data_IF_692618953839
#
_entry.id   IF_692618953839
#
_cell.length_a   1.000
_cell.length_b   1.000
_cell.length_c   1.000
_cell.angle_alpha   90.00
_cell.angle_beta   90.00
_cell.angle_gamma   90.00
#
_symmetry.space_group_name_H-M   'P 1'
#
loop_
_entity.id
_entity.type
_entity.pdbx_description
1 polymer ?
#
# COMPACT_ATOMS: atom_id res chain seq x y z
N UNK A 1 21.05 3.23 1.09
CA UNK A 1 20.90 4.52 0.95
C UNK A 1 20.28 4.97 2.41
N UNK A 2 20.38 5.87 3.09
CA UNK A 2 19.53 6.63 3.79
C UNK A 2 18.68 8.21 3.60
N UNK A 3 18.79 8.62 2.13
CA UNK A 3 18.84 9.91 2.17
C UNK A 3 17.40 9.68 2.22
N UNK A 4 16.42 9.36 2.65
CA UNK A 4 14.82 9.82 3.27
C UNK A 4 14.45 9.19 4.62
N UNK A 5 15.53 8.30 5.28
CA UNK A 5 15.51 8.58 7.14
C UNK A 5 14.97 6.96 6.52
N UNK A 6 14.72 5.77 5.74
CA UNK A 6 14.14 4.41 5.13
C UNK A 6 15.19 3.38 5.85
N UNK A 7 15.97 3.75 6.77
CA UNK A 7 16.17 2.96 8.10
C UNK A 7 15.97 2.97 9.05
N UNK A 8 15.20 3.88 9.60
CA UNK A 8 14.03 4.38 10.62
C UNK A 8 15.07 4.82 11.51
N UNK A 9 16.12 4.95 11.73
CA UNK A 9 16.93 5.37 13.00
C UNK A 9 17.32 6.42 13.70
N UNK A 10 15.76 7.26 13.24
CA UNK A 10 16.37 8.33 13.41
C UNK A 10 16.87 9.40 12.74
N UNK A 11 17.95 8.73 11.48
CA UNK A 11 18.84 9.61 10.84
C UNK A 11 18.31 9.89 9.33
N UNK A 12 19.23 10.40 8.44
CA UNK A 12 19.44 10.14 7.23
C UNK A 12 20.50 9.77 6.99
N UNK A 13 21.25 9.33 7.45
CA UNK A 13 22.72 9.28 7.35
C UNK A 13 22.98 7.42 6.94
N UNK A 14 23.70 7.58 5.96
CA UNK A 14 24.01 5.93 5.06
C UNK A 14 24.91 5.55 6.50
N UNK A 15 24.45 3.95 6.80
CA UNK A 15 25.12 2.88 7.78
C UNK A 15 25.37 1.84 6.94
N UNK A 16 26.79 1.36 7.39
CA UNK A 16 27.57 0.21 6.80
C UNK A 16 27.42 -0.98 7.89
N UNK A 17 26.75 -0.73 9.03
CA UNK A 17 26.75 -1.57 10.10
C UNK A 17 25.15 -1.78 10.36
N UNK A 18 24.26 -3.14 10.72
CA UNK A 18 23.16 -3.08 11.29
C UNK A 18 23.00 -2.11 12.46
N UNK A 19 21.99 -1.44 12.41
CA UNK A 19 21.40 0.00 13.68
C UNK A 19 20.10 -1.03 14.16
N UNK A 20 19.61 -1.41 15.00
CA UNK A 20 18.77 -1.38 15.87
C UNK A 20 17.63 -0.24 15.75
N UNK A 21 16.59 -0.20 15.50
CA UNK A 21 15.68 0.52 15.33
C UNK A 21 14.61 0.68 16.56
N UNK A 22 15.19 1.77 17.71
CA UNK A 22 14.75 1.62 19.07
C UNK A 22 13.00 1.55 19.20
N UNK A 23 12.60 2.18 18.42
CA UNK A 23 11.15 2.64 18.02
C UNK A 23 10.15 1.53 18.02
N UNK A 24 10.71 0.06 17.10
CA UNK A 24 9.98 -0.94 17.30
C UNK A 24 10.81 -1.87 18.45
N UNK A 25 11.59 -1.59 19.41
CA UNK A 25 11.69 -2.28 20.74
C UNK A 25 10.54 -3.01 21.24
N UNK A 26 8.99 -1.91 21.88
CA UNK A 26 8.25 -3.05 22.08
C UNK A 26 7.68 -3.62 21.17
N UNK A 27 7.69 -3.55 20.11
CA UNK A 27 7.01 -4.37 19.14
C UNK A 27 7.82 -6.12 18.61
N UNK A 28 7.16 -6.77 18.71
CA UNK A 28 7.31 -7.77 17.45
C UNK A 28 6.56 -7.69 16.24
N UNK A 29 7.83 -7.61 15.33
CA UNK A 29 8.13 -7.21 13.70
C UNK A 29 7.69 -8.68 13.18
N UNK A 30 6.42 -8.76 12.72
CA UNK A 30 6.48 -9.80 11.97
C UNK A 30 6.91 -9.81 10.58
N UNK A 31 6.50 -9.13 9.60
CA UNK A 31 7.33 -8.66 8.53
C UNK A 31 7.70 -7.74 8.28
N UNK A 32 8.56 -7.12 6.88
CA UNK A 32 8.81 -6.06 6.53
C UNK A 32 8.53 -5.91 5.02
N UNK A 33 8.57 -4.91 4.33
CA UNK A 33 8.63 -4.27 2.87
C UNK A 33 9.88 -2.98 2.73
N UNK A 34 10.09 -3.13 1.99
CA UNK A 34 11.08 -2.22 1.77
C UNK A 34 11.47 -1.82 0.16
N UNK A 35 10.91 -0.51 -0.12
CA UNK A 35 10.79 0.00 -1.05
C UNK A 35 12.59 1.10 -1.70
N UNK A 36 12.34 1.72 -2.68
CA UNK A 36 13.63 2.72 -2.92
C UNK A 36 13.71 3.90 -1.50
N UNK A 37 12.80 4.35 -1.29
CA UNK A 37 12.72 5.54 -0.03
C UNK A 37 11.35 5.35 0.43
N UNK A 38 10.78 4.51 0.62
CA UNK A 38 10.23 3.99 1.94
C UNK A 38 10.20 2.05 2.77
N UNK A 39 10.23 2.35 4.00
CA UNK A 39 9.86 1.09 4.53
C UNK A 39 8.66 1.30 5.17
N UNK A 40 8.74 0.14 5.36
CA UNK A 40 7.09 -0.48 6.28
C UNK A 40 7.34 -1.86 6.72
N UNK A 41 6.79 -1.97 8.40
CA UNK A 41 6.83 -3.20 8.80
C UNK A 41 5.32 -3.59 9.38
N UNK A 42 5.09 -5.34 9.02
CA UNK A 42 3.67 -4.93 10.07
C UNK A 42 4.57 -5.92 11.61
N UNK A 43 3.94 -5.10 12.87
CA UNK A 43 4.43 -5.85 13.98
C UNK A 43 3.38 -5.86 15.09
N UNK A 44 3.18 -6.38 15.98
CA UNK A 44 2.26 -6.44 16.69
C UNK A 44 2.64 -6.23 18.68
N UNK A 45 2.24 -5.70 19.36
CA UNK A 45 2.76 -5.66 20.70
C UNK A 45 3.67 -6.65 21.73
N UNK A 46 4.53 -6.43 21.78
CA UNK A 46 5.20 -7.75 22.48
C UNK A 46 4.56 -8.24 23.63
N UNK A 47 4.03 -6.81 24.77
CA UNK A 47 2.91 -7.35 25.97
C UNK A 47 1.78 -7.14 25.15
N UNK A 48 0.44 -8.14 25.65
CA UNK A 48 -0.35 -7.57 25.11
C UNK A 48 -1.40 -5.81 26.29
N UNK A 49 -1.40 -4.96 25.88
CA UNK A 49 -1.93 -4.23 26.08
C UNK A 49 -3.19 -4.02 26.41
N UNK A 50 -4.41 -5.36 26.09
CA UNK A 50 -5.56 -5.17 26.37
C UNK A 50 -6.28 -4.61 25.27
N UNK A 51 -5.45 -4.52 24.02
CA UNK A 51 -6.45 -4.40 22.74
C UNK A 51 -6.23 -5.50 22.23
N UNK A 52 -6.99 -5.94 21.52
CA UNK A 52 -6.80 -6.75 20.63
C UNK A 52 -5.57 -6.59 19.28
N UNK A 53 -4.98 -7.79 19.79
CA UNK A 53 -3.50 -8.16 18.91
C UNK A 53 -3.58 -8.03 17.06
N UNK A 54 -4.33 -6.55 17.28
CA UNK A 54 -4.24 -6.59 15.40
C UNK A 54 -2.78 -6.47 14.81
N UNK A 55 -1.91 -6.98 13.77
CA UNK A 55 -1.31 -6.83 13.33
C UNK A 55 -1.30 -4.87 12.89
N UNK A 56 -0.19 -4.11 13.51
CA UNK A 56 -0.05 -2.92 13.58
C UNK A 56 0.63 -2.56 12.10
N UNK A 57 0.39 -1.95 11.47
CA UNK A 57 1.43 -1.20 10.22
C UNK A 57 2.11 -0.16 10.47
N UNK A 58 3.12 0.04 10.72
CA UNK A 58 4.18 1.15 10.70
C UNK A 58 5.04 1.39 9.04
N UNK A 59 5.00 2.46 9.41
CA UNK A 59 6.27 3.11 7.95
C UNK A 59 7.07 4.18 8.40
N UNK A 60 8.05 4.32 7.51
CA UNK A 60 8.36 5.17 7.77
C UNK A 60 9.51 5.58 6.11
N UNK A 61 10.23 6.57 6.32
CA UNK A 61 10.97 6.86 4.63
C UNK A 61 10.00 8.14 4.43
N UNK A 62 10.32 8.53 3.04
CA UNK A 62 10.34 9.44 1.92
C UNK A 62 8.38 9.62 2.10
N UNK A 63 7.51 8.80 1.79
CA UNK A 63 6.43 8.34 2.03
C UNK A 63 5.73 8.94 3.44
N UNK A 64 6.24 8.79 4.14
CA UNK A 64 5.97 9.72 5.61
C UNK A 64 6.31 10.96 6.34
N UNK A 65 7.40 11.27 5.17
CA UNK A 65 8.03 12.51 5.88
C UNK A 65 8.80 12.05 7.07
N UNK A 66 9.04 10.87 7.16
CA UNK A 66 9.78 10.45 8.66
C UNK A 66 10.81 9.78 8.60
N UNK A 67 11.35 9.85 9.08
CA UNK A 67 12.92 8.55 9.48
C UNK A 67 13.06 7.64 10.63
N UNK A 68 12.05 8.09 10.76
CA UNK A 68 11.35 6.82 12.37
C UNK A 68 10.33 5.82 12.02
N UNK A 69 10.51 4.92 12.03
CA UNK A 69 8.63 4.46 12.03
C UNK A 69 7.57 5.00 12.46
N UNK A 70 6.35 5.20 12.17
CA UNK A 70 5.21 5.54 12.75
C UNK A 70 3.70 4.70 12.81
N UNK A 71 3.05 4.71 13.61
CA UNK A 71 1.98 3.77 13.17
C UNK A 71 1.16 4.54 11.72
N UNK A 72 0.67 3.67 11.21
CA UNK A 72 0.03 4.41 10.49
C UNK A 72 -1.18 3.18 9.85
N UNK A 73 -2.58 4.27 10.02
CA UNK A 73 -3.98 3.34 9.76
C UNK A 73 -4.16 3.72 8.18
N UNK A 74 -3.95 5.03 8.00
CA UNK A 74 -4.27 5.12 6.65
C UNK A 74 -6.11 5.47 6.54
N UNK A 75 -6.32 5.16 5.69
CA UNK A 75 -7.69 4.66 5.16
C UNK A 75 -8.41 3.57 6.14
N UNK A 76 -7.54 2.77 6.28
CA UNK A 76 -8.90 1.80 7.42
C UNK A 76 -9.11 1.91 9.14
N UNK A 77 -9.66 1.37 9.26
CA UNK A 77 -10.11 1.45 10.56
C UNK A 77 -9.35 1.10 11.47
N UNK A 78 -9.62 1.53 13.03
CA UNK A 78 -8.56 1.12 13.76
C UNK A 78 -8.67 0.13 14.27
N UNK A 79 -9.48 -0.57 13.99
CA UNK A 79 -9.44 -2.61 14.42
C UNK A 79 -9.61 -3.02 13.29
N UNK A 80 -8.86 -2.81 12.11
CA UNK A 80 -8.30 -3.36 10.90
C UNK A 80 -7.09 -4.34 11.00
N UNK A 81 -7.15 -5.87 11.00
CA UNK A 81 -5.86 -6.50 10.93
C UNK A 81 -4.93 -6.15 9.68
N UNK A 82 -4.12 -5.84 10.16
CA UNK A 82 -2.92 -5.64 8.40
C UNK A 82 -2.31 -6.85 8.17
N UNK A 83 -2.38 -7.60 6.97
CA UNK A 83 -2.40 -9.01 6.72
C UNK A 83 -0.47 -9.12 5.75
N UNK A 84 -0.44 -7.84 5.14
CA UNK A 84 0.54 -8.04 4.35
C UNK A 84 0.31 -6.58 3.68
N UNK A 85 2.00 -6.02 3.64
CA UNK A 85 2.21 -4.63 3.10
C UNK A 85 3.21 -4.78 2.42
N UNK A 86 3.41 -4.20 1.04
CA UNK A 86 4.56 -4.10 0.09
C UNK A 86 4.72 -2.93 -0.51
N UNK A 87 6.19 -2.71 -0.58
CA UNK A 87 6.55 -1.18 -1.10
C UNK A 87 7.03 -1.30 -2.51
N UNK A 88 6.68 0.02 -3.00
CA UNK A 88 7.58 -0.11 -4.46
C UNK A 88 8.35 1.04 -4.27
N UNK A 89 8.74 2.48 -5.51
CA UNK A 89 9.63 2.54 -5.13
C UNK A 89 9.15 4.20 -4.16
N UNK A 90 8.06 4.61 -4.35
CA UNK A 90 7.72 5.67 -3.63
C UNK A 90 5.91 5.57 -3.79
N UNK A 91 5.76 4.36 -3.55
CA UNK A 91 4.26 3.73 -3.10
C UNK A 91 4.50 3.11 -2.14
N UNK A 92 3.29 2.74 -1.65
CA UNK A 92 3.06 1.37 -0.85
C UNK A 92 2.24 0.74 -1.01
N UNK A 93 1.66 -0.23 -0.59
CA UNK A 93 -0.58 -0.99 -0.63
C UNK A 93 0.09 -2.00 0.70
N UNK A 94 -1.34 -2.05 1.41
CA UNK A 94 -1.51 -2.74 2.30
C UNK A 94 -2.65 -3.26 2.78
N UNK A 95 -2.91 -4.78 2.97
CA UNK A 95 -3.70 -5.53 2.91
C UNK A 95 -4.30 -6.43 3.91
N UNK A 96 -5.36 -6.04 4.62
CA UNK A 96 -6.06 -6.43 5.30
C UNK A 96 -6.46 -7.98 4.98
N UNK A 97 -6.52 -8.76 6.39
CA UNK A 97 -7.28 -9.99 6.24
C UNK A 97 -8.52 -10.53 5.65
N UNK A 98 -9.76 -9.14 5.97
CA UNK A 98 -10.63 -8.82 5.52
C UNK A 98 -10.95 -8.84 3.92
N UNK A 99 -9.68 -8.20 3.47
CA UNK A 99 -9.31 -8.48 1.72
C UNK A 99 -9.47 -6.92 1.27
N UNK A 100 -9.28 -5.98 2.30
CA UNK A 100 -9.67 -4.45 2.03
C UNK A 100 -7.81 -4.22 1.52
N UNK A 101 -7.75 -3.56 0.16
CA UNK A 101 -6.95 -2.70 0.03
C UNK A 101 -6.88 -1.70 -0.18
N UNK A 102 -5.56 -1.46 0.37
CA UNK A 102 -5.01 0.67 0.20
C UNK A 102 -3.66 0.54 -0.27
N UNK A 103 -3.83 2.03 -0.84
CA UNK A 103 -2.29 2.62 -1.30
C UNK A 103 -2.15 4.16 -0.96
N UNK A 104 -0.75 4.30 -0.82
CA UNK A 104 -0.96 5.89 -0.89
C UNK A 104 0.57 5.69 -1.65
N UNK A 105 1.08 7.44 -1.64
CA UNK A 105 2.62 7.11 -1.76
C UNK A 105 1.86 8.11 -3.35
N UNK A 106 3.31 8.57 -4.23
CA UNK A 106 3.03 8.83 -5.51
C UNK A 106 2.58 8.01 -6.46
N UNK A 107 1.76 8.66 -7.43
CA UNK A 107 0.59 8.23 -8.27
C UNK A 107 1.18 8.52 -9.47
N UNK A 108 2.09 9.28 -10.27
CA UNK A 108 2.70 10.00 -11.67
C UNK A 108 2.13 8.89 -13.09
N UNK A 109 2.39 7.76 -12.21
CA UNK A 109 2.38 6.54 -13.51
C UNK A 109 1.00 5.85 -13.10
N UNK A 110 0.11 6.39 -12.29
CA UNK A 110 -1.15 5.46 -12.22
C UNK A 110 -1.35 4.24 -11.15
N UNK A 111 0.47 3.96 -10.35
CA UNK A 111 0.77 3.02 -9.46
C UNK A 111 -0.02 2.51 -8.40
N UNK A 112 -0.99 3.45 -7.76
CA UNK A 112 -1.80 3.49 -6.89
C UNK A 112 -3.48 2.96 -7.07
N UNK A 113 -3.13 2.55 -8.77
CA UNK A 113 -4.71 1.77 -8.74
C UNK A 113 -6.00 2.50 -8.80
N UNK A 114 -5.84 3.87 -8.34
CA UNK A 114 -6.96 5.02 -8.96
C UNK A 114 -7.98 5.28 -9.81
N UNK A 115 -7.41 4.56 -10.96
CA UNK A 115 -7.91 5.17 -12.33
C UNK A 115 -7.37 6.07 -12.92
N UNK A 116 -6.31 7.14 -12.42
CA UNK A 116 -6.31 8.64 -12.33
C UNK A 116 -4.63 8.04 -12.13
N UNK A 117 -3.76 9.43 -12.66
CA UNK A 117 -2.56 9.80 -12.36
C UNK A 117 -2.65 11.10 -11.83
N UNK A 118 -1.39 11.08 -10.74
CA UNK A 118 -1.57 12.87 -9.86
C UNK A 118 -0.24 12.71 -9.70
N UNK A 119 0.50 14.23 -8.91
CA UNK A 119 2.02 14.57 -8.98
C UNK A 119 1.59 14.55 -7.62
N UNK A 120 2.45 14.47 -7.19
CA UNK A 120 3.22 14.36 -5.72
C UNK A 120 2.33 13.22 -4.55
N UNK A 121 2.81 13.60 -3.14
CA UNK A 121 2.30 12.30 -2.52
C UNK A 121 0.78 12.14 -2.19
N UNK A 122 0.14 11.46 -2.45
CA UNK A 122 -0.87 11.13 -2.23
C UNK A 122 -1.49 10.40 -0.73
N UNK A 123 -2.35 10.65 -0.22
CA UNK A 123 -2.98 9.86 1.44
C UNK A 123 -3.28 8.86 0.80
N UNK A 124 -3.52 7.85 1.95
CA UNK A 124 -3.71 6.31 1.94
C UNK A 124 -5.58 6.19 1.64
N UNK A 125 -5.59 5.54 0.59
CA UNK A 125 -7.63 4.97 -0.12
C UNK A 125 -7.50 3.96 0.08
N UNK A 126 -8.79 3.41 0.49
CA UNK A 126 -8.94 2.18 -0.34
C UNK A 126 -9.25 1.78 -1.68
N UNK A 127 -8.80 0.49 -2.09
CA UNK A 127 -8.75 0.43 -3.59
C UNK A 127 -10.13 -0.57 -3.52
N UNK A 128 -11.04 -0.35 -3.94
CA UNK A 128 -12.16 -1.46 -4.72
C UNK A 128 -11.26 -1.96 -6.01
N UNK A 129 -11.68 -3.25 -5.45
CA UNK A 129 -11.05 -4.08 -6.82
C UNK A 129 -12.26 -4.83 -7.20
N UNK A 130 -12.16 -4.46 -8.72
CA UNK A 130 -13.49 -5.59 -9.77
C UNK A 130 -12.75 -6.10 -10.57
N UNK A 131 -13.26 -7.65 -10.38
CA UNK A 131 -13.19 -8.62 -11.61
C UNK A 131 -14.13 -8.32 -12.40
N UNK A 132 -13.64 -8.00 -13.57
CA UNK A 132 -14.46 -8.02 -15.30
C UNK A 132 -14.32 -9.26 -16.15
N UNK A 133 -15.41 -10.27 -16.12
CA UNK A 133 -15.41 -10.86 -17.58
C UNK A 133 -16.00 -10.01 -18.25
N UNK A 134 -15.69 -10.73 -19.69
CA UNK A 134 -15.62 -9.95 -20.52
C UNK A 134 -17.45 -9.74 -21.13
N UNK A 135 -18.30 -10.43 -20.52
CA UNK A 135 -19.32 -10.66 -20.58
C UNK A 135 -20.68 -10.63 -19.13
N UNK A 136 -19.69 -10.03 -18.53
CA UNK A 136 -20.41 -10.61 -17.06
C UNK A 136 -20.27 -8.78 -16.54
N UNK A 137 -21.62 -8.35 -15.18
CA UNK A 137 -21.28 -7.33 -14.57
C UNK A 137 -19.95 -7.20 -13.52
N UNK A 138 -19.36 -5.89 -13.42
CA UNK A 138 -18.43 -6.13 -12.44
C UNK A 138 -18.83 -6.30 -10.93
N UNK A 139 -17.92 -7.99 -10.37
CA UNK A 139 -17.89 -8.04 -9.19
C UNK A 139 -17.10 -7.66 -8.42
N UNK A 140 -16.92 -6.90 -6.90
CA UNK A 140 -16.30 -6.99 -6.19
C UNK A 140 -15.91 -8.10 -6.06
N UNK A 141 -14.42 -8.13 -5.83
CA UNK A 141 -13.30 -9.17 -5.26
C UNK A 141 -12.61 -8.85 -4.49
N UNK A 142 -12.35 -9.78 -3.13
CA UNK A 142 -11.64 -9.72 -2.49
C UNK A 142 -10.02 -10.29 -2.84
N UNK A 143 -9.21 -9.37 -2.75
CA UNK A 143 -7.49 -9.57 -2.73
C UNK A 143 -6.80 -10.37 -1.59
N UNK A 144 -6.48 -11.20 -2.30
CA UNK A 144 -5.63 -12.62 -1.44
C UNK A 144 -3.99 -12.36 -1.10
N UNK A 145 -3.45 -11.44 -2.13
CA UNK A 145 -2.12 -11.03 -2.30
C UNK A 145 -1.41 -10.04 -3.14
N UNK A 146 -0.69 -9.24 -2.63
CA UNK A 146 -0.10 -8.00 -3.33
C UNK A 146 1.65 -8.16 -3.35
N UNK A 147 1.67 -7.48 -4.10
CA UNK A 147 3.52 -7.40 -4.69
C UNK A 147 3.42 -6.00 -5.60
N UNK A 148 4.59 -5.16 -4.88
CA UNK A 148 4.80 -3.88 -5.42
C UNK A 148 6.33 -4.16 -6.47
N UNK A 149 6.46 -3.44 -7.87
CA UNK A 149 7.55 -3.01 -8.06
C UNK A 149 8.13 -2.14 -8.42
N UNK A 150 8.78 -1.26 -8.83
CA UNK A 150 9.65 0.33 -8.82
C UNK A 150 8.18 1.35 -9.06
N UNK A 151 7.45 0.62 -10.27
CA UNK A 151 6.60 1.82 -10.90
C UNK A 151 5.17 0.80 -11.22
N UNK A 152 5.01 -0.46 -10.67
CA UNK A 152 3.90 -1.21 -10.53
C UNK A 152 3.38 -1.57 -8.86
N UNK A 153 1.61 -1.53 -9.05
CA UNK A 153 1.38 -2.89 -8.19
C UNK A 153 0.86 -3.81 -8.65
N UNK A 154 0.88 -5.24 -8.33
CA UNK A 154 0.05 -6.24 -8.60
C UNK A 154 -0.55 -6.96 -7.41
N UNK A 155 -1.73 -7.44 -7.65
CA UNK A 155 -2.45 -8.09 -7.24
C UNK A 155 -3.44 -9.73 -7.23
N UNK A 156 -3.70 -10.47 -6.32
CA UNK A 156 -4.30 -11.70 -6.75
C UNK A 156 -5.27 -11.51 -6.25
N UNK A 157 -6.29 -11.42 -6.71
CA UNK A 157 -7.46 -12.31 -6.21
C UNK A 157 -8.20 -13.47 -5.11
N UNK A 158 -9.49 -13.19 -4.78
CA UNK A 158 -9.67 -15.39 -4.28
C UNK A 158 -10.66 -16.07 -5.36
N UNK A 159 -10.47 -15.34 -6.14
CA UNK A 159 -10.83 -16.07 -7.67
C UNK A 159 -9.66 -16.26 -8.30
N UNK A 160 -8.45 -16.30 -8.16
CA UNK A 160 -7.10 -16.52 -8.37
C UNK A 160 -6.88 -15.97 -9.90
N UNK A 161 -7.43 -14.76 -9.71
CA UNK A 161 -7.34 -13.56 -10.91
C UNK A 161 -5.76 -13.02 -10.59
N UNK A 162 -5.10 -12.24 -11.29
CA UNK A 162 -3.63 -11.52 -10.94
C UNK A 162 -4.63 -10.24 -11.87
N UNK A 163 -4.32 -8.75 -10.95
CA UNK A 163 -4.64 -7.53 -11.27
C UNK A 163 -3.27 -6.91 -11.19
N UNK A 164 -3.35 -5.76 -12.22
CA UNK A 164 -1.92 -5.18 -12.38
C UNK A 164 -2.32 -3.77 -12.80
N UNK A 165 -1.89 -2.67 -12.00
CA UNK A 165 -2.16 -1.50 -12.11
C UNK A 165 -0.86 -0.49 -12.56
N UNK A 166 -0.86 -0.34 -13.66
CA UNK A 166 0.11 0.91 -14.29
C UNK A 166 -0.72 1.49 -15.42
N UNK A 167 -0.71 2.89 -15.45
CA UNK A 167 -0.86 3.51 -17.28
C UNK A 167 -0.04 3.30 -18.12
N UNK A 168 0.74 2.37 -19.06
CA UNK A 168 1.26 2.25 -19.79
C UNK A 168 1.42 3.63 -20.81
N UNK A 169 2.39 4.20 -21.05
CA UNK A 169 2.57 5.51 -22.37
C UNK A 169 2.29 4.47 -23.60
N UNK A 170 1.60 4.23 -24.11
CA UNK A 170 1.70 3.69 -25.64
C UNK A 170 1.15 2.31 -25.68
N UNK A 171 0.29 2.55 -26.58
CA UNK A 171 -0.65 1.08 -27.63
C UNK A 171 -0.95 0.17 -26.65
N UNK A 172 -2.62 0.17 -27.23
CA UNK A 172 -3.39 -1.55 -26.78
C UNK A 172 -2.71 -2.78 -26.44
N UNK A 173 -3.51 -3.39 -25.77
CA UNK A 173 -2.60 -4.81 -25.72
C UNK A 173 -2.00 -4.86 -24.71
N UNK A 174 -2.61 -5.57 -23.47
CA UNK A 174 -2.90 -6.59 -22.82
C UNK A 174 -3.41 -6.32 -21.32
N UNK A 175 -4.37 -7.55 -21.05
CA UNK A 175 -4.85 -7.36 -19.80
C UNK A 175 -5.48 -6.31 -18.65
N UNK A 176 -6.62 -5.74 -19.73
CA UNK A 176 -7.42 -5.12 -18.68
C UNK A 176 -8.31 -5.72 -17.70
N UNK A 177 -7.92 -5.37 -16.51
CA UNK A 177 -9.17 -5.18 -15.62
C UNK A 177 -9.28 -3.63 -15.11
N UNK A 178 -10.14 -3.40 -15.39
CA UNK A 178 -10.30 -1.79 -15.51
C UNK A 178 -10.78 -1.24 -13.54
N UNK A 179 -10.30 -0.63 -12.66
CA UNK A 179 -11.10 0.00 -12.60
C UNK A 179 -11.69 1.27 -13.00
N UNK A 180 -12.16 1.38 -13.87
CA UNK A 180 -13.18 2.24 -13.73
C UNK A 180 -14.50 2.30 -13.25
N UNK A 181 -14.06 3.59 -12.50
CA UNK A 181 -14.75 4.43 -11.74
C UNK A 181 -16.55 4.28 -11.88
N UNK A 182 -17.57 3.16 -11.22
CA UNK A 182 -18.68 3.74 -11.41
C UNK A 182 -19.24 5.00 -10.17
N UNK A 183 -19.26 5.81 -10.60
CA UNK A 183 -19.97 6.83 -9.80
C UNK A 183 -20.65 8.15 -10.57
N UNK A 184 -21.81 8.28 -10.96
CA UNK A 184 -22.97 8.83 -11.69
C UNK A 184 -22.17 10.22 -10.58
N UNK A 185 -21.87 11.25 -11.78
CA UNK A 185 -22.19 12.30 -11.13
C UNK A 185 -23.24 13.11 -10.90
N UNK A 186 -23.63 13.45 -9.58
CA UNK A 186 -24.95 13.93 -9.97
C UNK A 186 -24.93 15.83 -10.24
N UNK A 187 -25.50 16.08 -10.94
CA UNK A 187 -26.05 17.39 -11.16
C UNK A 187 -24.63 18.57 -11.25
N UNK A 188 -25.51 19.55 -12.46
CA UNK A 188 -26.63 20.05 -13.21
C UNK A 188 -25.97 20.94 -14.44
N UNK A 189 -26.69 20.84 -15.57
CA UNK A 189 -26.57 21.61 -16.48
C UNK A 189 -28.06 21.65 -16.71
N UNK A 190 -28.54 23.15 -16.26
CA UNK A 190 -29.77 23.74 -16.53
C UNK A 190 -29.54 25.33 -16.18
#
# INVERSE_FOLDING_TARGET
ANEFGQLGDGTEVRRKHPKKVKQLESEFVKSVACGAHCSACIAEPRENDGTVSTGRLWVWGQNQGSNLPRLFWGAFEPNTIIKQVSCGAVHVVALSEEGLLQAWGYNEYGQLGRGVTCEGLQGARIISSYAKFLDEAPELVKITSVSCGEYHTTAISDKGEVESHVKRHNSMEMLHLLCKFLFPCPLAWL
#
